data_IF_775153348682
#
_entry.id   IF_775153348682
#
_cell.length_a   1.000
_cell.length_b   1.000
_cell.length_c   1.000
_cell.angle_alpha   90.00
_cell.angle_beta   90.00
_cell.angle_gamma   90.00
#
_symmetry.space_group_name_H-M   'P 1'
#
loop_
_entity.id
_entity.type
_entity.pdbx_description
1 polymer ?
#
# COMPACT_ATOMS: atom_id res chain seq x y z
N UNK A 1 17.03 -1.11 -34.17
CA UNK A 1 17.25 -1.40 -32.56
C UNK A 1 18.96 -0.93 -32.40
N UNK A 2 19.65 0.01 -33.30
CA UNK A 2 20.46 0.83 -33.68
C UNK A 2 20.86 2.03 -32.64
N UNK A 3 19.49 2.92 -32.67
CA UNK A 3 19.47 4.20 -32.12
C UNK A 3 19.97 4.14 -30.33
N UNK A 4 21.04 4.66 -30.14
CA UNK A 4 21.40 5.10 -28.85
C UNK A 4 19.92 5.37 -27.37
N UNK A 5 19.22 6.27 -28.75
CA UNK A 5 17.66 6.40 -27.93
C UNK A 5 16.71 5.80 -27.38
N UNK A 6 16.59 4.76 -28.80
CA UNK A 6 15.66 4.34 -28.71
C UNK A 6 16.30 2.85 -27.95
N UNK A 7 17.21 2.54 -27.48
CA UNK A 7 18.04 1.63 -26.67
C UNK A 7 17.62 2.64 -24.98
N UNK A 8 17.79 3.70 -25.05
CA UNK A 8 17.64 4.28 -23.41
C UNK A 8 16.23 4.36 -23.38
N UNK A 9 15.40 4.74 -24.73
CA UNK A 9 14.05 4.15 -23.94
C UNK A 9 13.34 3.09 -23.45
N UNK A 10 13.76 2.15 -24.14
CA UNK A 10 13.82 0.53 -24.04
C UNK A 10 14.28 0.02 -22.79
N UNK A 11 15.26 0.25 -22.01
CA UNK A 11 15.71 0.18 -20.63
C UNK A 11 14.76 1.09 -19.65
N UNK A 12 14.70 2.06 -19.61
CA UNK A 12 13.85 2.85 -18.91
C UNK A 12 12.27 2.35 -19.05
N UNK A 13 11.40 1.44 -19.66
CA UNK A 13 10.53 1.17 -20.23
C UNK A 13 9.83 -0.09 -19.65
N UNK A 14 11.35 -1.07 -19.90
CA UNK A 14 11.06 -2.66 -19.58
C UNK A 14 10.58 -2.90 -18.83
N UNK A 15 11.12 -2.04 -17.49
CA UNK A 15 10.78 -2.21 -15.73
C UNK A 15 9.40 -1.39 -15.31
N UNK A 16 9.50 -0.61 -16.15
CA UNK A 16 7.74 0.14 -16.16
C UNK A 16 6.99 -1.41 -16.39
N UNK A 17 7.10 -1.55 -17.66
CA UNK A 17 6.09 -2.40 -18.25
C UNK A 17 5.87 -3.67 -17.86
N UNK A 18 6.86 -3.91 -17.42
CA UNK A 18 7.23 -5.18 -16.48
C UNK A 18 6.13 -5.29 -14.76
N UNK A 19 6.44 -4.31 -14.58
CA UNK A 19 5.70 -3.57 -13.29
C UNK A 19 4.34 -3.38 -13.47
N UNK A 20 3.76 -2.87 -14.65
CA UNK A 20 2.14 -2.91 -14.79
C UNK A 20 1.65 -4.69 -15.36
N UNK A 21 2.43 -5.52 -16.21
CA UNK A 21 2.55 -6.98 -16.19
C UNK A 21 1.91 -7.57 -15.15
N UNK A 22 3.15 -7.25 -14.07
CA UNK A 22 3.16 -8.06 -12.76
C UNK A 22 1.81 -7.53 -11.95
N UNK A 23 1.80 -6.44 -12.00
CA UNK A 23 0.83 -5.82 -10.84
C UNK A 23 -0.62 -6.08 -12.23
N UNK A 24 -1.08 -6.69 -13.12
CA UNK A 24 -2.64 -7.16 -13.41
C UNK A 24 -2.18 -8.70 -13.15
N UNK A 25 -1.16 -9.18 -13.39
CA UNK A 25 -0.93 -10.32 -13.33
C UNK A 25 -1.50 -11.04 -11.92
N UNK A 26 -1.19 -10.09 -10.65
CA UNK A 26 -1.37 -9.93 -9.20
C UNK A 26 -2.76 -10.24 -8.97
N UNK A 27 -3.36 -8.91 -9.54
CA UNK A 27 -4.86 -9.20 -9.39
C UNK A 27 -5.82 -10.33 -10.06
N UNK A 28 -5.05 -10.51 -11.39
CA UNK A 28 -6.35 -11.48 -11.72
C UNK A 28 -5.71 -13.23 -10.90
N UNK A 29 -4.63 -13.05 -10.17
CA UNK A 29 -3.91 -14.40 -8.93
C UNK A 29 -4.74 -13.85 -7.90
N UNK A 30 -4.55 -12.77 -7.27
CA UNK A 30 -5.97 -12.86 -6.22
C UNK A 30 -7.31 -13.30 -6.20
N UNK A 31 -7.67 -13.10 -7.40
CA UNK A 31 -9.31 -12.97 -7.90
C UNK A 31 -9.32 -14.62 -7.67
N UNK A 32 -8.44 -15.63 -8.42
CA UNK A 32 -8.52 -16.56 -8.48
C UNK A 32 -8.40 -17.67 -7.32
N UNK A 33 -7.58 -17.26 -6.36
CA UNK A 33 -7.30 -17.41 -5.03
C UNK A 33 -8.06 -17.36 -4.49
N UNK A 34 -9.04 -16.15 -4.22
CA UNK A 34 -10.34 -15.69 -3.29
C UNK A 34 -11.29 -16.48 -4.04
N UNK A 35 -11.35 -16.68 -5.44
CA UNK A 35 -12.63 -17.67 -5.29
C UNK A 35 -12.45 -18.94 -5.35
N UNK A 36 -11.17 -19.75 -4.83
CA UNK A 36 -11.43 -21.27 -4.34
C UNK A 36 -11.21 -21.32 -3.01
N UNK A 37 -11.38 -20.15 -1.76
CA UNK A 37 -11.31 -20.67 -0.39
C UNK A 37 -12.75 -20.21 0.03
N UNK A 38 -13.79 -20.09 -1.36
CA UNK A 38 -15.29 -19.94 -0.82
C UNK A 38 -15.80 -19.38 -1.82
N UNK A 39 -17.68 -18.94 -2.18
CA UNK A 39 -18.15 -18.30 -3.21
C UNK A 39 -18.08 -17.25 -2.46
N UNK A 40 -18.21 -16.91 -1.27
CA UNK A 40 -18.81 -15.43 -0.83
C UNK A 40 -17.55 -14.71 0.19
N UNK A 41 -16.21 -15.34 -0.30
CA UNK A 41 -14.84 -14.81 0.01
C UNK A 41 -14.58 -13.93 -0.91
N UNK A 42 -14.51 -13.70 -2.88
CA UNK A 42 -14.25 -12.45 -2.68
C UNK A 42 -15.14 -11.26 -2.71
N UNK A 43 -16.27 -12.16 -2.18
CA UNK A 43 -17.22 -10.24 -1.65
C UNK A 43 -17.06 -9.86 -0.54
N UNK A 44 -16.76 -10.70 0.34
CA UNK A 44 -15.85 -10.46 1.87
C UNK A 44 -15.11 -9.76 1.80
N UNK A 45 -13.97 -9.95 0.83
CA UNK A 45 -12.47 -9.46 0.62
C UNK A 45 -12.92 -7.79 -0.06
N UNK A 46 -13.60 -7.88 -0.83
CA UNK A 46 -13.30 -6.90 -1.54
C UNK A 46 -14.55 -5.46 -0.53
N UNK A 47 -15.36 -6.13 0.48
CA UNK A 47 -16.15 -5.44 1.22
C UNK A 47 -15.60 -4.65 2.79
N UNK A 48 -14.59 -5.57 2.80
CA UNK A 48 -13.40 -5.22 3.59
C UNK A 48 -12.74 -4.31 3.24
N UNK A 49 -12.00 -4.25 1.80
CA UNK A 49 -10.79 -3.47 1.47
C UNK A 49 -11.52 -2.22 1.06
N UNK A 50 -12.78 -2.12 0.93
CA UNK A 50 -13.52 -0.81 0.50
C UNK A 50 -13.41 0.06 2.08
N UNK A 51 -14.14 -0.47 3.08
CA UNK A 51 -13.52 0.07 4.20
C UNK A 51 -12.27 0.89 4.56
N UNK A 52 -11.07 0.23 4.16
CA UNK A 52 -9.72 0.61 4.40
C UNK A 52 -9.47 1.56 3.11
N UNK A 53 -9.76 1.37 1.99
CA UNK A 53 -9.67 2.44 1.13
C UNK A 53 -10.14 3.63 1.93
N UNK A 54 -11.33 3.91 2.37
CA UNK A 54 -11.52 5.46 3.24
C UNK A 54 -10.45 6.13 3.88
N UNK A 55 -10.15 5.69 4.65
CA UNK A 55 -8.99 6.21 5.65
C UNK A 55 -7.50 6.13 4.89
N UNK A 56 -7.42 5.61 3.99
CA UNK A 56 -6.19 5.17 3.41
C UNK A 56 -6.27 6.27 1.92
N UNK A 57 -7.32 6.56 1.50
CA UNK A 57 -7.73 7.50 0.30
C UNK A 57 -7.69 9.17 1.03
N UNK A 58 -7.88 8.83 1.82
CA UNK A 58 -8.76 10.47 2.62
C UNK A 58 -6.90 10.76 3.09
N UNK A 59 -6.31 9.50 4.18
CA UNK A 59 -5.10 10.65 4.65
C UNK A 59 -4.06 10.06 3.85
N UNK A 60 -3.68 8.84 3.50
CA UNK A 60 -2.45 8.48 2.77
C UNK A 60 -2.49 9.37 1.37
N UNK A 61 -3.19 9.31 0.79
CA UNK A 61 -3.22 9.74 -0.96
C UNK A 61 -3.04 11.63 -0.96
N UNK A 62 -4.08 12.05 -0.15
CA UNK A 62 -4.72 12.88 -0.07
C UNK A 62 -3.45 13.49 0.47
N UNK A 63 -2.67 13.37 1.70
CA UNK A 63 -1.17 14.25 1.88
C UNK A 63 -0.23 13.74 1.31
N UNK A 64 -0.56 13.01 0.11
CA UNK A 64 1.34 12.35 -0.76
C UNK A 64 1.07 13.60 -1.62
N UNK A 65 -0.22 13.66 -2.40
CA UNK A 65 -0.35 14.84 -3.58
C UNK A 65 -0.56 16.31 -2.87
N UNK A 66 -0.51 16.12 -2.00
CA UNK A 66 -0.48 17.75 -1.51
C UNK A 66 1.05 18.31 -1.39
N UNK A 67 2.15 16.88 -0.66
CA UNK A 67 3.32 17.13 -0.76
C UNK A 67 3.84 17.36 -2.17
N UNK A 68 3.68 16.64 -3.23
CA UNK A 68 4.17 16.34 -4.65
C UNK A 68 4.68 17.32 -4.89
N UNK A 69 3.87 18.63 -5.25
CA UNK A 69 4.27 19.52 -6.24
C UNK A 69 5.63 20.27 -4.98
N UNK A 70 5.53 20.43 -3.70
CA UNK A 70 6.63 21.53 -3.24
C UNK A 70 7.89 20.29 -3.34
N UNK A 71 7.78 19.13 -3.19
CA UNK A 71 9.13 17.78 -3.25
C UNK A 71 9.39 17.66 -4.54
N UNK A 72 8.72 18.06 -5.67
CA UNK A 72 9.35 18.33 -6.98
C UNK A 72 10.06 19.90 -6.97
N UNK A 73 9.66 20.83 -6.81
CA UNK A 73 10.20 22.15 -6.46
C UNK A 73 11.81 21.90 -5.93
N UNK A 74 11.55 21.43 -4.44
CA UNK A 74 12.72 21.08 -3.25
C UNK A 74 13.69 20.40 -4.03
N UNK A 75 13.39 19.12 -5.11
CA UNK A 75 14.21 18.38 -5.73
C UNK A 75 15.24 18.79 -6.81
N UNK A 76 14.07 20.28 -7.48
CA UNK A 76 14.49 20.28 -8.75
C UNK A 76 16.30 21.77 -8.54
N UNK A 77 15.69 22.06 -7.08
CA UNK A 77 16.25 23.36 -6.76
C UNK A 77 17.53 22.95 -5.57
N UNK A 78 17.66 21.36 -5.84
CA UNK A 78 18.36 20.93 -5.02
C UNK A 78 18.65 20.42 -3.49
N UNK A 79 17.30 21.74 -2.98
CA UNK A 79 17.24 22.02 -1.37
C UNK A 79 16.76 20.27 -0.43
N UNK A 80 17.61 19.79 -0.66
CA UNK A 80 17.57 18.65 0.36
C UNK A 80 16.87 18.61 1.71
N UNK A 81 17.54 19.71 2.65
CA UNK A 81 17.00 19.89 3.76
C UNK A 81 15.57 20.45 3.73
N UNK A 82 15.09 21.01 2.71
CA UNK A 82 13.67 21.41 2.94
C UNK A 82 13.11 19.97 2.01
N UNK A 83 13.33 19.20 1.34
CA UNK A 83 12.65 18.07 0.95
C UNK A 83 12.77 16.77 2.22
N UNK A 84 13.51 17.31 3.00
CA UNK A 84 13.56 15.96 3.97
C UNK A 84 12.37 16.30 5.36
N UNK A 85 12.16 17.83 5.39
CA UNK A 85 11.76 18.39 6.15
C UNK A 85 10.01 18.33 6.04
N UNK A 86 9.66 18.30 4.39
CA UNK A 86 8.45 18.19 3.79
C UNK A 86 8.03 16.84 3.80
N UNK A 87 9.10 15.76 3.68
CA UNK A 87 8.72 14.00 3.48
C UNK A 87 8.29 14.05 5.20
N UNK A 88 9.30 14.13 5.93
CA UNK A 88 8.98 14.09 7.02
C UNK A 88 7.75 14.69 7.70
N UNK A 89 6.96 15.73 7.51
CA UNK A 89 5.76 16.25 8.19
C UNK A 89 4.91 15.40 7.23
N UNK A 90 5.28 15.37 6.09
CA UNK A 90 3.82 14.03 5.23
C UNK A 90 3.76 12.91 6.06
N UNK A 91 5.03 12.54 6.01
CA UNK A 91 4.55 11.01 7.17
C UNK A 91 4.07 10.80 8.43
N UNK A 92 4.30 12.45 9.03
CA UNK A 92 3.94 12.58 10.87
C UNK A 92 2.83 12.57 10.56
N UNK A 93 2.14 13.58 9.37
CA UNK A 93 0.38 13.46 9.17
C UNK A 93 0.01 12.42 9.09
N UNK A 94 0.47 11.53 7.72
CA UNK A 94 -0.35 10.08 7.48
C UNK A 94 0.04 9.27 8.88
N UNK A 95 0.74 9.04 9.75
CA UNK A 95 1.06 8.50 11.20
C UNK A 95 -0.47 8.73 11.79
N UNK A 96 -0.21 10.23 12.20
CA UNK A 96 -0.88 10.66 13.31
C UNK A 96 -2.52 10.59 12.97
N UNK A 97 -2.71 10.81 11.49
CA UNK A 97 -4.26 10.41 11.19
C UNK A 97 -4.61 8.80 10.99
N UNK A 98 -3.69 7.78 10.41
CA UNK A 98 -4.07 6.77 9.84
C UNK A 98 -4.22 5.63 11.49
N UNK A 99 -2.92 5.80 12.30
CA UNK A 99 -2.96 4.76 13.66
C UNK A 99 -4.35 4.80 14.46
N UNK A 100 -4.77 6.26 14.37
CA UNK A 100 -6.55 6.35 15.16
C UNK A 100 -7.04 5.64 14.47
N UNK A 101 -6.81 6.24 12.91
CA UNK A 101 -8.34 5.45 11.89
C UNK A 101 -8.06 4.07 12.08
N UNK A 102 -6.83 3.82 11.88
CA UNK A 102 -6.74 2.02 12.30
C UNK A 102 -7.36 1.49 13.46
N UNK A 103 -7.07 1.82 14.87
CA UNK A 103 -7.32 1.75 15.94
C UNK A 103 -8.69 1.47 15.57
N UNK A 104 -9.42 2.64 15.17
CA UNK A 104 -10.77 2.95 15.50
C UNK A 104 -11.84 1.96 14.98
N UNK A 105 -10.85 1.85 13.38
CA UNK A 105 -11.78 0.42 12.53
C UNK A 105 -11.44 -0.78 12.66
N UNK A 106 -10.66 -1.18 13.70
CA UNK A 106 -10.14 -2.33 14.36
C UNK A 106 -11.13 -2.90 15.48
N UNK A 107 -11.05 -1.69 16.41
CA UNK A 107 -12.20 -2.13 17.51
C UNK A 107 -13.60 -2.18 16.76
N UNK A 108 -14.28 -1.31 16.05
CA UNK A 108 -15.30 -1.00 15.57
C UNK A 108 -15.94 -2.03 14.01
N UNK A 109 -14.59 -3.27 13.99
CA UNK A 109 -14.77 -3.52 12.67
C UNK A 109 -16.25 -4.13 12.27
N UNK A 110 -16.94 -5.37 12.96
CA UNK A 110 -17.97 -5.74 13.12
C UNK A 110 -19.13 -4.45 12.95
N UNK A 111 -19.53 -3.55 13.99
CA UNK A 111 -20.37 -2.70 14.25
C UNK A 111 -20.46 -2.42 12.89
N UNK A 112 -19.14 -1.86 11.86
CA UNK A 112 -18.96 -0.56 10.89
C UNK A 112 -19.99 -1.53 10.05
N UNK A 113 -19.61 -2.98 9.79
CA UNK A 113 -19.48 -3.62 8.52
C UNK A 113 -20.94 -3.87 8.82
N UNK A 114 -21.85 -4.49 9.62
CA UNK A 114 -23.00 -4.59 9.63
C UNK A 114 -23.72 -3.29 9.52
N UNK A 115 -23.16 -2.07 9.96
CA UNK A 115 -24.52 -0.90 9.96
C UNK A 115 -24.74 -0.39 8.21
N UNK A 116 -23.09 -0.58 7.64
CA UNK A 116 -23.06 -0.04 6.10
C UNK A 116 -23.70 -1.27 5.37
N UNK A 117 -23.21 -2.73 5.67
CA UNK A 117 -23.73 -4.05 4.78
C UNK A 117 -24.49 -4.71 4.87
N UNK A 118 -25.32 -5.16 6.50
CA UNK A 118 -25.89 -6.28 7.08
C UNK A 118 -27.53 -5.78 6.38
N UNK A 119 -27.71 -5.69 5.22
CA UNK A 119 -29.36 -5.65 4.63
C UNK A 119 -29.67 -6.34 3.47
N UNK A 120 -30.77 -6.76 3.07
CA UNK A 120 -31.00 -7.80 2.28
C UNK A 120 -30.37 -8.81 1.94
N UNK A 121 -29.33 -9.11 1.01
CA UNK A 121 -28.82 -10.52 0.68
C UNK A 121 -27.58 -11.29 1.76
N UNK A 122 -27.33 -9.69 2.98
CA UNK A 122 -26.06 -9.51 3.27
C UNK A 122 -26.61 -9.71 4.78
N UNK A 123 -25.93 -11.41 5.04
CA UNK A 123 -26.32 -11.95 6.39
C UNK A 123 -25.37 -11.48 7.70
N UNK A 124 -26.08 -11.67 8.64
CA UNK A 124 -24.85 -11.83 9.81
C UNK A 124 -23.57 -12.83 9.62
N UNK A 125 -23.58 -13.65 9.50
CA UNK A 125 -22.68 -14.76 8.58
C UNK A 125 -21.03 -13.66 8.07
N UNK A 126 -21.80 -12.86 7.05
CA UNK A 126 -21.45 -12.13 6.06
C UNK A 126 -20.57 -10.70 6.72
N UNK A 127 -21.24 -10.51 7.54
CA UNK A 127 -20.77 -9.68 8.31
C UNK A 127 -18.95 -9.85 9.29
N UNK A 128 -19.77 -11.01 9.99
CA UNK A 128 -19.00 -11.80 10.68
C UNK A 128 -17.25 -12.26 9.88
N UNK A 129 -17.37 -12.63 8.44
CA UNK A 129 -16.33 -12.77 7.87
C UNK A 129 -15.66 -11.73 7.11
N UNK A 130 -16.38 -11.01 7.26
CA UNK A 130 -16.20 -9.70 6.48
C UNK A 130 -15.59 -8.60 7.64
N UNK A 131 -16.26 -8.79 9.06
CA UNK A 131 -15.33 -8.11 10.17
C UNK A 131 -13.96 -8.81 10.03
N UNK A 132 -13.70 -10.15 9.85
CA UNK A 132 -12.30 -10.75 10.26
C UNK A 132 -11.26 -10.36 8.91
N UNK A 133 -11.94 -10.25 7.98
CA UNK A 133 -10.79 -9.89 6.73
C UNK A 133 -10.43 -8.11 7.14
N UNK A 134 -11.28 -7.40 6.96
CA UNK A 134 -11.02 -6.39 7.91
C UNK A 134 -10.36 -6.41 8.92
N UNK A 135 -9.93 -6.75 10.22
CA UNK A 135 -8.99 -6.87 11.20
C UNK A 135 -7.92 -7.63 10.33
N UNK A 136 -7.50 -8.10 9.53
CA UNK A 136 -6.33 -8.74 9.43
C UNK A 136 -5.70 -7.97 8.38
N UNK A 137 -6.68 -7.52 6.82
CA UNK A 137 -6.14 -6.08 6.68
C UNK A 137 -5.72 -4.88 7.17
N UNK A 138 -6.74 -4.54 7.97
CA UNK A 138 -5.66 -3.61 8.89
C UNK A 138 -4.59 -3.22 9.79
N UNK A 139 -4.20 -4.88 9.93
CA UNK A 139 -2.17 -5.04 10.41
C UNK A 139 -1.40 -4.40 9.27
N UNK A 140 -1.86 -4.78 8.04
CA UNK A 140 -1.01 -3.67 7.03
C UNK A 140 -1.13 -2.50 6.68
N UNK A 141 -2.25 -2.05 6.97
CA UNK A 141 -2.91 -0.15 6.81
C UNK A 141 -1.92 0.23 6.62
N UNK A 142 -1.26 0.77 8.39
CA UNK A 142 -0.41 1.45 8.88
C UNK A 142 0.87 1.42 7.42
N UNK A 143 1.11 0.42 6.85
CA UNK A 143 2.35 0.19 6.28
C UNK A 143 2.35 0.59 4.95
N UNK A 144 0.78 0.66 4.26
CA UNK A 144 -0.16 0.99 3.08
C UNK A 144 0.18 2.32 2.79
N UNK A 145 -0.27 2.98 4.39
CA UNK A 145 -0.49 4.26 4.41
C UNK A 145 0.82 4.94 4.08
N UNK A 146 1.89 4.58 4.57
CA UNK A 146 3.48 5.28 4.66
C UNK A 146 4.04 4.85 2.98
N UNK A 147 3.64 4.18 2.64
CA UNK A 147 3.99 3.65 1.78
C UNK A 147 3.94 4.99 0.25
N UNK A 148 2.40 5.55 0.36
CA UNK A 148 2.57 6.54 -0.20
C UNK A 148 3.49 7.68 -0.21
N UNK A 149 3.73 8.19 0.68
CA UNK A 149 4.63 9.79 1.04
C UNK A 149 6.05 9.34 -0.21
N UNK A 150 6.27 8.16 0.88
CA UNK A 150 7.86 7.50 0.30
C UNK A 150 7.58 7.46 -1.35
N UNK A 151 6.55 6.32 -1.91
CA UNK A 151 6.58 6.40 -3.31
C UNK A 151 6.66 7.97 -4.11
N UNK A 152 5.87 8.77 -3.10
CA UNK A 152 6.02 10.17 -3.93
C UNK A 152 6.93 11.07 -4.07
N UNK A 153 7.87 10.28 -3.07
CA UNK A 153 9.57 11.02 -2.90
C UNK A 153 10.15 10.49 -3.88
N UNK A 154 10.33 9.48 -4.14
CA UNK A 154 11.15 9.07 -5.56
C UNK A 154 10.52 9.60 -6.44
N UNK A 155 8.73 9.56 -7.02
CA UNK A 155 8.54 10.07 -7.78
C UNK A 155 8.97 11.71 -7.91
N UNK A 156 8.88 12.54 -6.94
CA UNK A 156 9.83 13.35 -7.29
C UNK A 156 11.16 14.01 -7.55
N UNK A 157 11.68 12.95 -7.69
CA UNK A 157 13.09 13.00 -8.08
C UNK A 157 13.42 11.62 -9.41
N UNK A 158 12.63 11.90 -10.29
CA UNK A 158 12.03 11.02 -11.48
C UNK A 158 12.52 9.99 -11.87
N UNK A 159 12.03 9.39 -10.15
CA UNK A 159 13.15 7.92 -9.92
C UNK A 159 11.60 6.88 -9.75
N UNK A 160 11.15 6.14 -10.82
CA UNK A 160 10.01 5.78 -10.88
C UNK A 160 10.50 4.05 -10.92
N UNK A 161 11.45 4.01 -11.12
CA UNK A 161 12.07 2.18 -11.47
C UNK A 161 12.09 1.88 -9.32
N UNK A 162 12.90 2.28 -8.73
CA UNK A 162 13.15 2.14 -7.74
C UNK A 162 11.68 1.47 -6.64
N UNK A 163 10.64 2.52 -6.53
CA UNK A 163 8.84 1.79 -6.36
C UNK A 163 8.48 0.67 -7.12
N UNK A 164 8.62 0.88 -8.43
CA UNK A 164 7.97 -0.63 -9.44
C UNK A 164 8.86 -2.15 -9.17
N UNK A 165 10.57 -1.71 -9.25
CA UNK A 165 11.12 -2.86 -8.51
C UNK A 165 10.98 -3.81 -6.91
N UNK A 166 10.98 -2.91 -6.08
CA UNK A 166 10.28 -2.80 -4.57
C UNK A 166 8.86 -3.70 -4.50
N UNK A 167 8.45 -3.42 -5.79
CA UNK A 167 6.92 -3.57 -5.78
C UNK A 167 6.45 -4.95 -6.20
N UNK A 168 7.45 -5.79 -7.41
CA UNK A 168 7.86 -6.46 -7.77
C UNK A 168 7.86 -7.77 -6.65
N UNK A 169 9.05 -7.02 -5.93
CA UNK A 169 9.34 -8.24 -5.31
C UNK A 169 8.45 -7.86 -3.90
N UNK A 170 8.09 -7.48 -3.33
CA UNK A 170 6.55 -7.22 -2.93
C UNK A 170 5.45 -8.38 -3.26
N UNK A 171 5.06 -8.17 -4.77
CA UNK A 171 4.38 -9.24 -4.83
C UNK A 171 4.66 -10.58 -5.04
N UNK A 172 6.13 -11.01 -4.58
CA UNK A 172 6.40 -12.10 -4.76
C UNK A 172 6.47 -12.68 -3.60
N UNK A 173 6.85 -11.75 -1.93
CA UNK A 173 5.94 -11.95 -0.69
C UNK A 173 4.86 -12.21 -0.85
N UNK A 174 4.03 -11.44 -1.71
CA UNK A 174 2.48 -11.59 -1.33
C UNK A 174 2.40 -13.59 -1.75
N UNK A 175 3.04 -13.74 -2.86
CA UNK A 175 2.62 -14.99 -3.30
C UNK A 175 2.66 -16.11 -2.76
N UNK A 176 4.10 -16.11 -2.16
CA UNK A 176 4.98 -17.04 -1.36
C UNK A 176 3.91 -17.60 -0.04
N UNK A 177 3.74 -16.54 0.86
CA UNK A 177 2.44 -16.39 1.92
C UNK A 177 1.13 -16.01 1.36
N UNK A 178 0.72 -16.24 0.35
CA UNK A 178 -0.82 -16.52 -0.09
C UNK A 178 -0.83 -18.35 -1.01
N UNK A 179 0.07 -18.58 -1.37
CA UNK A 179 0.08 -20.00 -1.44
C UNK A 179 1.03 -20.92 0.15
N UNK A 180 1.33 -20.80 1.17
CA UNK A 180 1.46 -20.96 2.22
C UNK A 180 0.08 -20.85 3.14
N UNK A 181 -0.21 -19.99 3.21
CA UNK A 181 -1.27 -19.44 4.30
C UNK A 181 -3.02 -19.92 3.80
N UNK A 182 -3.38 -19.82 2.64
CA UNK A 182 -4.20 -20.65 1.80
C UNK A 182 -5.04 -21.80 1.87
N UNK A 183 -4.30 -22.80 2.39
CA UNK A 183 -4.63 -23.87 2.72
C UNK A 183 -5.29 -23.95 4.36
N UNK A 184 -4.16 -23.68 5.64
CA UNK A 184 -4.28 -23.03 6.74
C UNK A 184 -5.74 -22.55 7.15
N UNK A 185 -5.44 -21.02 6.50
CA UNK A 185 -6.25 -19.55 6.61
C UNK A 185 -7.42 -19.73 5.71
N UNK A 186 -7.34 -20.36 4.28
CA UNK A 186 -8.40 -19.71 3.65
C UNK A 186 -8.12 -18.32 3.06
N UNK A 187 -9.10 -17.98 3.21
CA UNK A 187 -9.39 -16.51 2.48
C UNK A 187 -8.56 -15.18 3.52
N UNK A 188 -8.71 -15.24 4.81
CA UNK A 188 -7.50 -14.82 6.14
C UNK A 188 -6.19 -14.94 5.59
N UNK A 189 -6.05 -16.21 5.09
CA UNK A 189 -4.46 -16.38 4.71
C UNK A 189 -4.18 -15.17 3.81
N UNK A 190 -5.06 -15.00 2.69
CA UNK A 190 -4.36 -14.32 1.50
C UNK A 190 -4.79 -12.98 2.31
N UNK A 191 -5.55 -12.54 3.11
CA UNK A 191 -5.58 -10.91 3.64
C UNK A 191 -4.67 -10.89 4.87
N UNK A 192 -3.95 -11.64 4.94
CA UNK A 192 -2.66 -11.21 6.11
C UNK A 192 -1.50 -11.25 5.02
N UNK A 193 -1.33 -12.45 3.88
CA UNK A 193 -0.24 -11.94 2.83
C UNK A 193 -0.31 -10.83 2.51
N UNK A 194 -1.86 -10.10 2.07
CA UNK A 194 -1.48 -8.97 1.97
C UNK A 194 -0.93 -7.88 2.65
N UNK A 195 -1.39 -7.91 3.80
CA UNK A 195 -0.47 -6.99 5.11
C UNK A 195 0.67 -7.02 5.38
N UNK A 196 1.71 -8.53 4.89
CA UNK A 196 2.77 -8.45 4.83
C UNK A 196 3.49 -8.22 3.72
N UNK A 197 2.89 -7.81 2.64
CA UNK A 197 3.53 -7.52 1.40
C UNK A 197 3.42 -5.91 1.86
N UNK A 198 2.09 -5.41 2.23
CA UNK A 198 2.43 -3.91 2.35
C UNK A 198 3.76 -3.37 3.38
N UNK A 199 3.70 -4.86 4.48
CA UNK A 199 5.16 -4.25 5.61
C UNK A 199 6.42 -4.58 4.61
N UNK A 200 6.62 -5.48 3.83
CA UNK A 200 7.67 -5.48 2.74
C UNK A 200 7.90 -4.37 2.08
N UNK A 201 6.93 -4.13 1.85
CA UNK A 201 7.38 -2.92 0.58
C UNK A 201 7.71 -1.60 1.19
N UNK A 202 5.99 -1.24 2.14
CA UNK A 202 6.81 -0.15 3.29
C UNK A 202 8.43 0.16 3.49
N UNK A 203 8.77 -1.26 4.43
CA UNK A 203 10.20 -1.32 5.18
C UNK A 203 11.17 -0.69 4.12
N UNK A 204 11.17 -1.46 2.99
CA UNK A 204 12.08 -1.96 2.16
C UNK A 204 12.43 -0.26 1.54
N UNK A 205 11.41 0.62 1.47
CA UNK A 205 11.08 1.98 1.10
C UNK A 205 11.36 3.05 1.84
N UNK A 206 11.30 2.44 2.97
CA UNK A 206 11.84 3.58 4.48
C UNK A 206 13.21 3.21 4.39
N UNK A 207 13.67 1.70 4.43
CA UNK A 207 15.41 1.88 4.10
C UNK A 207 16.21 2.50 3.11
N UNK A 208 15.24 2.32 1.60
CA UNK A 208 16.10 3.34 0.47
C UNK A 208 15.88 4.49 1.01
N UNK A 209 15.17 4.89 1.36
CA UNK A 209 14.16 6.65 1.71
C UNK A 209 15.72 6.84 2.49
N UNK A 210 16.00 6.12 3.43
CA UNK A 210 16.84 6.62 4.66
C UNK A 210 18.20 6.49 4.46
N UNK A 211 18.82 5.72 3.10
CA UNK A 211 20.74 5.22 2.64
C UNK A 211 20.55 6.39 1.51
N UNK A 212 19.19 6.84 1.21
CA UNK A 212 19.88 7.86 -0.14
C UNK A 212 19.34 9.61 0.40
N UNK A 213 18.43 9.59 1.49
CA UNK A 213 18.19 11.28 1.91
C UNK A 213 18.90 11.40 3.78
N UNK A 214 19.07 10.02 4.37
CA UNK A 214 20.05 10.43 5.82
C UNK A 214 18.80 10.47 6.79
N UNK A 215 19.23 10.60 8.01
CA UNK A 215 17.76 10.66 8.80
C UNK A 215 16.96 11.61 9.13
N UNK A 216 15.84 11.20 8.86
CA UNK A 216 13.98 12.17 9.08
C UNK A 216 14.15 12.71 10.17
N UNK A 217 14.33 12.41 11.38
CA UNK A 217 14.12 13.01 12.94
C UNK A 217 15.08 13.99 13.15
N UNK A 218 15.87 14.60 12.18
CA UNK A 218 16.97 15.62 12.95
C UNK A 218 16.27 16.97 12.24
N UNK A 219 15.20 17.07 13.57
CA UNK A 219 14.86 18.45 13.79
C UNK A 219 13.90 18.17 15.29
N UNK A 220 14.18 18.55 16.22
CA UNK A 220 13.62 19.07 17.32
C UNK A 220 12.59 20.01 17.06
N UNK A 221 11.31 20.05 17.45
CA UNK A 221 10.53 21.19 17.88
C UNK A 221 11.04 22.12 18.30
N UNK A 222 11.14 23.39 17.27
CA UNK A 222 11.87 24.77 18.35
C UNK A 222 10.77 25.73 17.80
#
# INVERSE_FOLDING_TARGET
LSDPALRRILVLYLPIALGLIVSNMQVAIDQRLASSTGESSVAWMDRATTLIQLPHGLVAVAISLAVLPTLSRQSAADDQDGFRRTLGLGLRLVLVLIIPATLGLLVMAEPITSLIFEHGRFTANDTYWTAWALRCYLAGLVFAAIDWPLNYAFYARQNTLTPALVGILSVGVYLVLALVLIKPLGMLGLVLADSAKHFSHAITMLILTWRRIGNLSDQRLG
#
